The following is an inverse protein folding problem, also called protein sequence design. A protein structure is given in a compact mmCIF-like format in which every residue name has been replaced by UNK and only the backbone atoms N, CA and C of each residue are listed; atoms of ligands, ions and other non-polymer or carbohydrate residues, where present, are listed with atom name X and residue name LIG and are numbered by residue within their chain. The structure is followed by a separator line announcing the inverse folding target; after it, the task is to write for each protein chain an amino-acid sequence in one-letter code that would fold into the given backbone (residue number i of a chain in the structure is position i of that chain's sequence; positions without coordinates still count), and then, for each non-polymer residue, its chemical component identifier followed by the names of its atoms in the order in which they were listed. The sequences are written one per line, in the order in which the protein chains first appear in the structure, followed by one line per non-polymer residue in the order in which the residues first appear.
data_IF_062693783416
#
_entry.id   IF_062693783416
#
_cell.length_a   1.000
_cell.length_b   1.000
_cell.length_c   1.000
_cell.angle_alpha   90.00
_cell.angle_beta   90.00
_cell.angle_gamma   90.00
#
_symmetry.space_group_name_H-M   'P 1'
#
loop_
_entity.id
_entity.type
_entity.pdbx_description
1 polymer ?
#
# COMPACT_ATOMS: atom_id res chain seq x y z
N UNK A 1 19.01 33.38 -14.70
CA UNK A 1 20.05 31.62 -13.86
C UNK A 1 19.00 31.50 -12.47
N UNK A 2 18.05 29.93 -12.76
CA UNK A 2 17.09 30.10 -11.24
C UNK A 2 17.89 29.27 -10.52
N UNK A 3 17.80 29.27 -9.14
CA UNK A 3 17.97 28.31 -8.15
C UNK A 3 18.12 27.64 -8.37
N UNK A 4 19.00 26.31 -8.14
CA UNK A 4 19.34 24.96 -8.30
C UNK A 4 18.41 24.57 -7.39
N UNK A 5 17.61 23.31 -7.78
CA UNK A 5 16.64 23.04 -6.79
C UNK A 5 17.25 22.30 -5.77
N UNK A 6 16.75 22.73 -4.43
CA UNK A 6 17.43 22.36 -3.18
C UNK A 6 17.26 20.47 -2.86
N UNK A 7 16.64 19.91 -3.91
CA UNK A 7 16.73 18.89 -3.89
C UNK A 7 17.99 17.87 -4.19
N UNK A 8 18.93 18.72 -4.96
CA UNK A 8 20.08 18.58 -5.58
C UNK A 8 21.46 18.73 -4.18
N UNK A 9 20.84 19.25 -3.17
CA UNK A 9 22.05 19.50 -1.91
C UNK A 9 21.75 18.33 -0.72
N UNK A 10 20.94 17.30 -1.21
CA UNK A 10 20.49 16.21 -0.33
C UNK A 10 21.95 15.59 -0.77
N UNK A 11 22.11 14.85 -0.17
CA UNK A 11 23.55 13.70 -0.10
C UNK A 11 23.48 12.21 -1.04
N UNK A 12 22.06 11.67 -0.77
CA UNK A 12 21.86 10.42 -1.57
C UNK A 12 21.35 11.34 -3.23
N UNK A 13 20.89 12.03 -3.54
CA UNK A 13 20.38 12.46 -4.67
C UNK A 13 21.61 13.10 -5.40
N UNK A 14 22.38 13.81 -4.47
CA UNK A 14 23.91 14.51 -5.11
C UNK A 14 24.64 13.51 -5.08
N UNK A 15 24.96 12.18 -4.81
CA UNK A 15 25.49 10.75 -4.94
C UNK A 15 25.03 10.42 -6.21
N UNK A 16 24.04 10.54 -6.28
CA UNK A 16 23.80 9.66 -7.87
C UNK A 16 24.11 10.59 -9.06
N UNK A 17 23.80 11.77 -8.66
CA UNK A 17 24.01 13.31 -9.92
C UNK A 17 25.55 12.40 -10.15
N UNK A 18 26.68 12.77 -9.45
CA UNK A 18 27.91 12.26 -9.44
C UNK A 18 28.70 11.31 -10.14
N UNK A 19 27.81 10.63 -10.49
CA UNK A 19 28.09 9.41 -10.46
C UNK A 19 27.79 8.74 -11.97
N UNK A 20 26.50 9.81 -12.68
CA UNK A 20 26.06 9.06 -13.57
C UNK A 20 26.37 9.94 -14.63
N UNK A 21 26.78 9.63 -15.99
CA UNK A 21 27.55 9.90 -17.40
C UNK A 21 26.06 10.54 -17.95
N UNK A 22 24.99 10.36 -17.82
CA UNK A 22 23.63 11.02 -18.35
C UNK A 22 23.04 12.12 -17.75
N UNK A 23 22.74 13.18 -18.82
CA UNK A 23 22.30 14.19 -18.40
C UNK A 23 20.83 14.01 -17.71
N UNK A 24 20.18 13.12 -18.12
CA UNK A 24 18.88 12.66 -17.42
C UNK A 24 18.44 11.66 -16.01
N UNK A 25 18.38 12.14 -15.34
CA UNK A 25 18.05 10.94 -14.10
C UNK A 25 16.67 10.72 -13.47
N UNK A 26 16.03 9.68 -13.19
CA UNK A 26 15.00 9.36 -12.81
C UNK A 26 14.71 8.66 -11.16
N UNK A 27 14.53 9.80 -10.30
CA UNK A 27 14.12 9.04 -9.32
C UNK A 27 12.73 7.85 -8.90
N UNK A 28 12.50 6.65 -8.90
CA UNK A 28 11.65 6.24 -9.33
C UNK A 28 10.99 5.60 -7.77
N UNK A 29 9.96 5.77 -7.13
CA UNK A 29 8.95 5.18 -5.79
C UNK A 29 8.32 4.07 -6.31
N UNK A 30 8.35 2.87 -6.27
CA UNK A 30 7.21 1.91 -6.18
C UNK A 30 6.55 1.64 -5.13
N UNK A 31 5.34 1.97 -4.96
CA UNK A 31 4.30 1.53 -3.49
C UNK A 31 3.30 1.28 -3.63
N UNK A 32 2.65 0.22 -2.54
CA UNK A 32 1.39 -0.07 -2.84
C UNK A 32 0.47 1.13 -2.39
N UNK A 33 -0.95 0.87 -2.10
CA UNK A 33 -1.88 1.82 -1.71
C UNK A 33 -1.38 2.31 -0.48
N UNK A 34 -0.28 1.93 0.10
CA UNK A 34 0.06 2.87 1.75
C UNK A 34 -0.19 4.22 1.31
N UNK A 35 0.65 4.50 -0.14
CA UNK A 35 1.13 5.89 -0.69
C UNK A 35 -0.22 6.74 -0.69
N UNK A 36 -1.37 6.56 -0.71
CA UNK A 36 -2.21 6.85 -0.80
C UNK A 36 -2.73 7.62 0.39
N UNK A 37 -2.38 7.38 1.39
CA UNK A 37 -3.04 7.85 2.52
C UNK A 37 -1.31 7.87 4.09
N UNK A 38 -2.00 9.34 4.24
CA UNK A 38 -0.66 10.28 5.26
C UNK A 38 0.92 10.03 4.81
N UNK A 39 0.92 10.12 3.54
CA UNK A 39 2.56 10.58 2.94
C UNK A 39 2.30 11.83 2.41
N UNK A 40 2.88 13.37 2.98
CA UNK A 40 3.49 14.36 2.11
C UNK A 40 4.42 14.34 1.33
N UNK A 41 4.27 13.66 0.37
CA UNK A 41 5.02 13.40 -1.22
C UNK A 41 4.58 14.22 -2.47
N UNK A 42 5.61 15.21 -3.10
CA UNK A 42 5.48 15.80 -4.46
C UNK A 42 6.30 15.16 -5.37
N UNK A 43 5.67 14.31 -5.79
CA UNK A 43 6.05 13.89 -7.38
C UNK A 43 5.80 14.32 -8.63
N UNK A 44 6.91 14.24 -9.55
CA UNK A 44 6.91 15.32 -11.12
C UNK A 44 5.54 14.43 -11.74
N UNK A 45 5.61 13.02 -11.82
CA UNK A 45 4.68 12.33 -12.90
C UNK A 45 4.93 11.33 -12.11
N UNK A 46 3.28 10.35 -12.35
CA UNK A 46 3.03 9.26 -11.66
C UNK A 46 2.28 7.77 -12.28
N UNK A 47 2.37 6.74 -12.61
CA UNK A 47 1.76 5.84 -12.88
C UNK A 47 0.63 4.99 -12.22
N UNK A 48 -0.20 5.07 -12.29
CA UNK A 48 -1.00 4.35 -11.57
C UNK A 48 -2.06 3.02 -12.19
N UNK A 49 -1.83 1.93 -11.43
CA UNK A 49 -2.96 0.86 -11.49
C UNK A 49 -4.42 1.24 -10.56
N UNK A 50 -5.55 1.05 -11.73
CA UNK A 50 -6.30 1.49 -10.90
C UNK A 50 -7.47 0.61 -10.04
N UNK A 51 -6.98 0.37 -8.76
CA UNK A 51 -8.07 0.24 -8.11
C UNK A 51 -9.88 0.45 -7.52
N UNK A 52 -9.49 1.81 -7.68
CA UNK A 52 -10.86 2.70 -7.53
C UNK A 52 -10.92 4.26 -7.64
N UNK A 53 -11.70 4.67 -8.02
CA UNK A 53 -11.29 6.55 -7.65
C UNK A 53 -10.64 6.80 -7.20
N UNK A 54 -10.84 6.57 -6.01
CA UNK A 54 -10.24 7.93 -4.84
C UNK A 54 -8.85 6.98 -4.95
N UNK A 55 -8.75 5.84 -5.50
CA UNK A 55 -6.97 5.75 -5.38
C UNK A 55 -6.40 6.67 -6.23
N UNK A 56 -7.17 6.78 -6.91
CA UNK A 56 -6.59 7.84 -8.44
C UNK A 56 -6.63 8.95 -7.98
N UNK A 57 -7.71 9.53 -7.15
CA UNK A 57 -7.72 11.24 -6.88
C UNK A 57 -6.30 11.38 -5.73
N UNK A 58 -6.43 10.41 -5.16
CA UNK A 58 -5.32 10.56 -3.67
C UNK A 58 -4.07 10.47 -4.51
N UNK A 59 -3.56 9.91 -5.18
CA UNK A 59 -1.82 9.72 -5.68
C UNK A 59 -1.89 10.86 -6.85
N UNK A 60 -2.85 11.62 -7.39
CA UNK A 60 -3.33 12.31 -8.63
C UNK A 60 -2.94 13.71 -7.59
N UNK A 61 -3.23 13.37 -6.26
CA UNK A 61 -3.00 14.59 -4.99
C UNK A 61 -1.45 14.71 -4.56
N UNK A 62 -0.92 13.50 -4.92
CA UNK A 62 0.99 13.99 -4.64
C UNK A 62 2.06 14.18 -5.76
N UNK A 63 1.42 14.03 -6.81
CA UNK A 63 1.58 15.17 -8.12
C UNK A 63 1.87 16.94 -7.95
N UNK A 64 2.85 17.47 -8.02
CA UNK A 64 3.28 18.70 -8.40
C UNK A 64 2.20 19.14 -7.18
N UNK A 65 2.36 18.51 -5.83
CA UNK A 65 1.92 19.22 -4.42
C UNK A 65 2.05 19.89 -3.85
N UNK A 66 3.49 20.37 -4.20
CA UNK A 66 3.89 22.12 -3.04
C UNK A 66 3.94 22.97 -4.07
N UNK A 67 3.69 22.80 -5.52
CA UNK A 67 4.33 23.74 -6.68
C UNK A 67 3.10 24.30 -7.12
N UNK A 68 3.76 25.64 -6.91
CA UNK A 68 2.74 26.82 -6.94
C UNK A 68 3.13 26.46 -9.11
N UNK A 69 1.65 26.21 -9.63
CA UNK A 69 2.08 26.40 -10.77
C UNK A 69 1.61 28.11 -11.55
N UNK A 70 2.50 28.54 -12.18
CA UNK A 70 2.11 29.91 -12.58
C UNK A 70 1.68 30.04 -14.31
N UNK A 71 1.53 28.31 -14.88
CA UNK A 71 1.27 28.14 -16.02
C UNK A 71 0.88 26.79 -16.13
N UNK A 72 -0.29 26.90 -16.97
CA UNK A 72 -1.12 25.17 -17.88
C UNK A 72 0.10 23.94 -17.82
N UNK A 73 -0.31 22.74 -17.24
CA UNK A 73 0.51 21.94 -17.76
C UNK A 73 0.04 21.29 -18.85
N UNK A 74 1.69 21.68 -19.53
CA UNK A 74 1.25 21.34 -21.19
C UNK A 74 1.53 19.78 -21.72
N UNK A 75 2.28 19.19 -20.84
CA UNK A 75 2.13 17.28 -21.29
C UNK A 75 1.40 16.65 -20.32
N UNK A 76 0.55 15.44 -20.02
CA UNK A 76 0.17 14.72 -19.22
C UNK A 76 1.35 14.33 -17.94
N UNK A 77 1.21 14.95 -16.81
CA UNK A 77 2.30 14.16 -16.02
C UNK A 77 1.76 12.63 -14.99
N UNK A 78 0.20 12.04 -15.13
CA UNK A 78 -0.56 11.31 -14.57
C UNK A 78 -0.73 10.34 -15.62
N UNK A 79 -0.16 9.15 -15.85
CA UNK A 79 -0.80 8.15 -16.31
C UNK A 79 -1.23 7.48 -15.06
N UNK A 80 -2.62 6.39 -15.83
CA UNK A 80 -3.72 5.48 -15.24
C UNK A 80 -3.72 4.22 -16.54
N UNK A 81 -3.43 3.20 -16.14
CA UNK A 81 -2.94 2.21 -16.67
C UNK A 81 -4.74 1.41 -17.43
N UNK A 82 -5.18 1.07 -18.20
CA UNK A 82 -6.38 0.92 -19.02
C UNK A 82 -6.98 -0.42 -18.28
N UNK A 83 -5.84 -1.18 -17.78
CA UNK A 83 -6.19 -2.24 -17.53
C UNK A 83 -5.39 -2.57 -16.04
N UNK A 84 -6.41 -3.00 -14.77
CA UNK A 84 -5.30 -3.06 -13.36
C UNK A 84 -4.77 -4.81 -13.64
N UNK A 85 -3.99 -5.08 -12.82
CA UNK A 85 -3.51 -6.73 -12.88
C UNK A 85 -4.62 -7.69 -12.60
N UNK A 86 -5.21 -7.45 -12.19
CA UNK A 86 -6.75 -8.89 -12.02
C UNK A 86 -7.32 -8.82 -13.64
N UNK A 87 -7.68 -7.78 -13.75
CA UNK A 87 -8.50 -7.80 -15.20
C UNK A 87 -7.34 -8.27 -16.32
N UNK A 88 -6.05 -8.07 -16.44
CA UNK A 88 -5.00 -8.18 -17.37
C UNK A 88 -4.90 -10.25 -17.03
N UNK A 89 -4.94 -10.40 -15.99
CA UNK A 89 -4.90 -11.95 -16.02
C UNK A 89 -6.25 -12.81 -16.30
N UNK A 90 -7.64 -12.16 -17.16
CA UNK A 90 -8.56 -12.60 -17.43
C UNK A 90 -9.14 -13.17 -16.62
N UNK A 91 -9.49 -12.63 -15.46
CA UNK A 91 -10.16 -13.69 -14.41
C UNK A 91 -12.10 -13.34 -14.80
N UNK A 92 -12.42 -14.54 -14.71
CA UNK A 92 -13.92 -14.25 -14.98
C UNK A 92 -14.73 -13.53 -14.24
N UNK A 93 -14.21 -13.20 -12.77
CA UNK A 93 -14.80 -12.95 -11.55
C UNK A 93 -13.90 -10.63 -11.27
N UNK A 94 -14.73 -10.13 -10.50
CA UNK A 94 -14.57 -8.98 -10.16
C UNK A 94 -12.70 -8.47 -9.89
N UNK A 95 -12.58 -7.42 -10.85
CA UNK A 95 -11.29 -6.86 -11.19
C UNK A 95 -10.88 -6.14 -10.21
N UNK A 96 -12.07 -4.83 -10.01
CA UNK A 96 -11.59 -3.87 -9.05
C UNK A 96 -12.01 -4.08 -8.09
N UNK A 97 -11.50 -5.45 -7.11
CA UNK A 97 -11.76 -6.07 -5.50
C UNK A 97 -10.29 -6.51 -5.25
N UNK A 98 -9.66 -6.19 -3.75
CA UNK A 98 -8.80 -6.70 -2.87
C UNK A 98 -7.71 -5.31 -3.58
N UNK A 99 -7.43 -4.29 -3.34
CA UNK A 99 -8.61 -3.63 -2.61
C UNK A 99 -9.46 -2.91 -3.97
N UNK A 100 -10.62 -2.11 -3.95
CA UNK A 100 -11.94 -1.96 -4.23
C UNK A 100 -13.02 -2.36 -4.35
N UNK A 101 -14.15 -2.09 -4.66
CA UNK A 101 -15.63 -2.43 -4.22
C UNK A 101 -16.99 -3.45 -5.45
N UNK A 102 -15.95 -3.87 -6.04
CA UNK A 102 -16.71 -4.97 -7.33
C UNK A 102 -16.25 -6.07 -6.86
N UNK A 103 -17.58 -6.62 -6.56
CA UNK A 103 -17.83 -8.08 -6.14
C UNK A 103 -19.35 -9.32 -7.21
N UNK A 104 -18.66 -10.32 -7.01
CA UNK A 104 -19.81 -11.19 -7.95
C UNK A 104 -20.81 -11.24 -8.08
N UNK A 105 -21.52 -10.86 -7.05
CA UNK A 105 -23.23 -11.10 -6.16
C UNK A 105 -24.04 -10.00 -7.07
N UNK A 106 -23.34 -8.65 -6.52
CA UNK A 106 -24.80 -7.56 -6.72
C UNK A 106 -23.96 -6.61 -7.62
N UNK A 107 -22.35 -6.03 -7.54
CA UNK A 107 -22.38 -5.21 -7.85
C UNK A 107 -21.26 -5.33 -9.02
N UNK A 108 -21.16 -5.98 -10.03
CA UNK A 108 -20.01 -6.78 -10.95
C UNK A 108 -20.26 -5.45 -11.99
N UNK A 109 -19.05 -5.37 -12.77
CA UNK A 109 -18.91 -4.81 -13.44
C UNK A 109 -18.99 -4.99 -14.87
N UNK A 110 -19.80 -4.40 -15.75
CA UNK A 110 -20.01 -4.70 -17.42
C UNK A 110 -18.79 -5.20 -18.06
N UNK A 111 -17.84 -4.12 -18.19
CA UNK A 111 -16.07 -3.78 -18.73
C UNK A 111 -15.20 -3.95 -17.67
N UNK A 112 -13.75 -3.75 -17.67
CA UNK A 112 -13.16 -4.21 -16.90
C UNK A 112 -12.21 -3.24 -17.77
N UNK A 113 -12.08 -2.55 -18.90
CA UNK A 113 -11.73 -1.63 -19.49
C UNK A 113 -11.84 -0.27 -19.01
N UNK A 114 -10.72 0.47 -18.36
CA UNK A 114 -11.07 1.77 -17.65
C UNK A 114 -11.46 3.30 -18.10
N UNK A 115 -11.38 2.62 -19.71
CA UNK A 115 -11.61 4.13 -20.93
C UNK A 115 -13.08 3.91 -20.88
N UNK A 116 -14.00 2.67 -20.43
CA UNK A 116 -15.16 2.40 -20.63
C UNK A 116 -16.53 3.19 -19.16
N UNK A 117 -15.12 2.57 -17.95
CA UNK A 117 -15.49 2.89 -17.02
C UNK A 117 -15.86 4.87 -16.40
N UNK A 118 -14.95 5.38 -16.99
CA UNK A 118 -14.41 6.92 -16.33
C UNK A 118 -14.93 7.83 -18.13
N UNK A 119 -15.45 9.23 -17.52
CA UNK A 119 -15.64 10.21 -18.37
C UNK A 119 -13.76 10.32 -18.82
N UNK A 120 -12.98 9.90 -19.68
CA UNK A 120 -11.93 10.01 -20.28
C UNK A 120 -11.79 11.64 -20.18
N UNK A 121 -12.51 12.62 -21.07
CA UNK A 121 -12.48 14.14 -21.20
C UNK A 121 -12.36 14.81 -19.94
N UNK A 122 -13.12 14.21 -19.01
CA UNK A 122 -13.12 14.88 -17.71
C UNK A 122 -12.48 14.77 -16.95
N UNK A 123 -11.48 13.60 -17.16
CA UNK A 123 -10.52 13.22 -16.08
C UNK A 123 -9.27 13.68 -16.62
N UNK A 124 -8.93 13.87 -18.08
CA UNK A 124 -7.59 14.83 -18.67
C UNK A 124 -8.12 16.00 -18.57
N UNK A 125 -9.17 16.66 -18.20
CA UNK A 125 -9.21 17.97 -17.92
C UNK A 125 -8.79 18.75 -16.59
N UNK A 126 -8.95 17.77 -15.55
CA UNK A 126 -8.59 17.63 -14.19
C UNK A 126 -9.36 16.14 -13.02
N UNK A 127 -8.35 15.76 -12.69
CA UNK A 127 -8.42 14.88 -11.72
C UNK A 127 -8.80 15.40 -10.92
N UNK A 128 -9.66 15.20 -10.22
CA UNK A 128 -10.35 15.48 -8.78
C UNK A 128 -11.48 15.19 -7.75
N UNK A 129 -11.93 15.93 -6.86
CA UNK A 129 -12.47 14.87 -5.70
C UNK A 129 -14.42 14.94 -6.24
N UNK A 130 -14.81 15.45 -7.23
CA UNK A 130 -16.07 15.67 -7.71
C UNK A 130 -17.03 14.55 -7.87
N UNK A 131 -16.15 13.43 -8.39
CA UNK A 131 -17.11 12.53 -8.64
C UNK A 131 -17.13 11.14 -7.70
N UNK A 132 -16.17 11.78 -6.42
CA UNK A 132 -16.39 10.93 -5.60
C UNK A 132 -17.16 11.61 -4.10
N UNK A 133 -17.57 12.92 -4.58
CA UNK A 133 -18.32 13.69 -3.43
C UNK A 133 -19.14 13.88 -3.97
N UNK A 134 -19.85 14.26 -5.11
CA UNK A 134 -21.00 14.37 -5.96
C UNK A 134 -21.56 13.28 -6.57
N UNK A 135 -23.03 12.64 -5.64
CA UNK A 135 -23.95 11.48 -6.34
C UNK A 135 -24.23 11.80 -7.60
N UNK A 136 -23.82 11.30 -8.79
CA UNK A 136 -24.82 11.62 -10.19
C UNK A 136 -26.43 11.37 -9.89
N UNK A 137 -27.45 12.33 -10.58
CA UNK A 137 -28.50 11.93 -10.34
C UNK A 137 -29.53 10.51 -11.04
N UNK A 138 -28.51 10.15 -11.90
CA UNK A 138 -28.51 8.53 -12.79
C UNK A 138 -27.48 8.09 -12.71
N UNK A 139 -27.03 7.02 -11.42
CA UNK A 139 -26.62 6.00 -10.78
C UNK A 139 -26.39 5.14 -12.46
N UNK A 140 -24.95 4.63 -12.97
CA UNK A 140 -24.26 3.57 -13.81
C UNK A 140 -23.69 2.77 -12.79
N UNK A 141 -23.77 2.21 -11.49
CA UNK A 141 -23.24 1.36 -10.94
C UNK A 141 -21.86 0.02 -11.06
N UNK A 142 -22.71 -0.48 -12.10
CA UNK A 142 -22.22 -1.30 -13.39
C UNK A 142 -21.31 -0.78 -14.81
N UNK A 143 -21.69 -0.02 -14.95
CA UNK A 143 -20.83 0.83 -15.80
C UNK A 143 -19.70 2.17 -15.74
N UNK A 144 -19.88 2.95 -14.50
CA UNK A 144 -19.05 3.89 -14.10
C UNK A 144 -18.10 3.33 -12.91
N UNK A 145 -16.81 3.61 -12.50
CA UNK A 145 -15.81 3.29 -11.56
C UNK A 145 -16.91 4.38 -10.30
N UNK A 146 -16.72 5.56 -10.46
CA UNK A 146 -17.47 6.23 -9.29
C UNK A 146 -18.81 5.76 -8.86
N UNK A 147 -19.76 5.39 -9.45
CA UNK A 147 -20.89 5.01 -9.59
C UNK A 147 -21.00 3.65 -8.78
N UNK A 148 -20.26 2.85 -8.81
CA UNK A 148 -20.42 1.75 -8.33
C UNK A 148 -19.28 1.81 -7.09
N UNK A 149 -18.72 3.11 -6.54
CA UNK A 149 -18.58 3.15 -5.33
C UNK A 149 -19.45 3.76 -4.48
N UNK A 150 -20.36 4.90 -5.17
CA UNK A 150 -21.41 5.31 -4.45
C UNK A 150 -22.47 4.39 -4.09
N UNK A 151 -22.78 3.30 -5.02
CA UNK A 151 -23.46 2.50 -4.58
C UNK A 151 -23.64 1.11 -3.43
N UNK A 152 -21.88 0.59 -3.62
CA UNK A 152 -21.80 0.19 -2.15
C UNK A 152 -22.00 0.84 -1.05
N UNK A 153 -21.67 2.12 -1.02
CA UNK A 153 -21.66 3.01 0.22
C UNK A 153 -23.10 3.00 0.40
N UNK A 154 -23.51 3.38 -0.42
CA UNK A 154 -25.16 3.41 -0.45
C UNK A 154 -25.58 2.04 0.34
N UNK A 155 -25.99 1.02 0.17
CA UNK A 155 -25.98 0.13 0.26
C UNK A 155 -25.53 -0.63 1.59
N UNK A 156 -24.39 -0.03 2.01
CA UNK A 156 -23.45 -0.41 3.12
C UNK A 156 -23.91 0.38 4.26
N UNK A 157 -24.24 2.19 3.95
CA UNK A 157 -23.97 2.79 5.07
C UNK A 157 -25.76 3.71 5.07
N UNK A 158 -26.01 3.96 3.90
CA UNK A 158 -27.32 4.61 3.63
C UNK A 158 -28.84 4.27 3.37
N UNK A 159 -29.09 2.54 3.31
CA UNK A 159 -30.59 1.65 2.73
C UNK A 159 -30.98 2.06 4.09
N UNK A 160 -31.35 2.93 4.42
CA UNK A 160 -32.63 3.15 5.87
C UNK A 160 -33.57 1.81 5.99
N UNK A 161 -33.97 1.47 4.46
CA UNK A 161 -34.96 0.50 4.78
C UNK A 161 -34.98 -1.04 4.99
N UNK A 162 -33.11 -0.81 5.07
CA UNK A 162 -33.15 -2.41 5.24
C UNK A 162 -32.94 -2.16 7.31
N UNK A 163 -33.16 -4.12 6.64
CA UNK A 163 -33.31 -4.61 8.17
C UNK A 163 -33.00 -6.03 8.47
N UNK A 164 -32.62 -6.12 9.89
CA UNK A 164 -32.04 -7.64 10.84
C UNK A 164 -30.78 -7.31 10.40
N UNK A 165 -29.67 -8.18 11.25
CA UNK A 165 -28.71 -8.18 12.10
C UNK A 165 -27.48 -7.53 11.03
N UNK A 166 -27.29 -7.70 9.84
CA UNK A 166 -26.39 -7.02 8.90
C UNK A 166 -26.30 -5.35 8.78
N UNK A 167 -27.79 -5.13 8.64
CA UNK A 167 -27.75 -3.87 8.07
C UNK A 167 -27.37 -3.13 9.49
N UNK A 168 -26.95 -1.50 8.90
CA UNK A 168 -25.67 -0.20 10.13
C UNK A 168 -27.21 -0.16 10.16
N UNK A 169 -28.45 0.38 9.91
CA UNK A 169 -29.45 1.04 9.77
C UNK A 169 -30.19 0.27 11.41
N UNK A 170 -30.51 -1.02 11.15
CA UNK A 170 -31.55 -2.47 12.10
C UNK A 170 -29.80 -2.25 13.40
N UNK A 171 -29.03 -1.61 13.38
CA UNK A 171 -27.99 -2.04 14.55
C UNK A 171 -28.70 -0.25 15.21
N UNK A 172 -28.97 0.47 14.50
CA UNK A 172 -29.33 2.06 15.23
C UNK A 172 -31.34 1.64 16.03
N UNK A 173 -31.85 0.75 14.93
CA UNK A 173 -33.26 1.31 15.06
C UNK A 173 -34.44 -0.36 16.02
N UNK A 174 -33.28 -0.97 15.82
CA UNK A 174 -33.63 -2.78 16.48
C UNK A 174 -32.22 -2.72 17.81
N UNK A 175 -32.92 -4.02 18.29
CA UNK A 175 -32.52 -4.10 19.48
C UNK A 175 -30.81 -5.22 19.30
N UNK A 176 -30.38 -5.08 18.06
CA UNK A 176 -29.62 -6.10 17.57
C UNK A 176 -27.77 -5.53 18.66
N UNK A 177 -27.89 -4.67 19.37
CA UNK A 177 -26.70 -4.30 20.04
C UNK A 177 -26.66 -4.89 21.09
N UNK A 178 -27.83 -5.89 21.74
CA UNK A 178 -27.88 -6.74 22.32
C UNK A 178 -27.26 -8.21 22.35
N UNK A 179 -26.70 -8.54 21.29
CA UNK A 179 -26.66 -9.74 20.83
C UNK A 179 -24.89 -9.40 19.72
N UNK A 180 -24.34 -10.43 19.46
CA UNK A 180 -23.26 -10.41 19.01
C UNK A 180 -23.61 -11.15 17.53
N UNK A 181 -24.37 -11.56 16.87
CA UNK A 181 -25.26 -11.40 15.41
C UNK A 181 -24.55 -10.76 14.70
N UNK A 182 -24.99 -9.10 15.03
CA UNK A 182 -24.43 -8.42 13.55
C UNK A 182 -22.57 -8.37 13.75
N UNK A 183 -21.70 -8.50 14.40
CA UNK A 183 -20.53 -8.74 14.48
C UNK A 183 -19.84 -10.03 13.90
N UNK A 184 -20.88 -11.24 14.11
CA UNK A 184 -20.77 -12.38 13.17
C UNK A 184 -20.30 -12.17 12.19
N UNK A 185 -21.68 -11.49 11.45
CA UNK A 185 -22.42 -11.73 10.05
C UNK A 185 -21.43 -10.65 9.22
N UNK A 186 -21.06 -9.27 9.64
CA UNK A 186 -20.31 -8.35 9.50
C UNK A 186 -18.77 -8.06 10.21
N UNK A 187 -18.05 -9.31 10.11
CA UNK A 187 -16.82 -9.45 10.80
C UNK A 187 -15.77 -8.35 10.39
N UNK A 188 -15.63 -7.27 11.14
CA UNK A 188 -14.18 -6.50 11.18
C UNK A 188 -13.16 -7.12 10.43
N UNK A 189 -12.02 -6.76 9.52
CA UNK A 189 -10.90 -7.29 9.10
C UNK A 189 -11.37 -8.92 8.67
N UNK A 190 -12.71 -9.19 7.95
CA UNK A 190 -12.94 -10.22 7.50
C UNK A 190 -11.69 -10.96 6.27
N UNK A 191 -10.96 -11.49 6.57
CA UNK A 191 -9.96 -12.03 5.83
C UNK A 191 -9.50 -13.72 6.50
N UNK A 192 -8.52 -14.37 5.54
CA UNK A 192 -7.69 -15.88 6.61
C UNK A 192 -7.28 -15.42 7.53
N UNK A 193 -6.87 -15.86 8.63
CA UNK A 193 -6.07 -15.49 9.73
C UNK A 193 -4.76 -14.93 9.05
N UNK A 194 -4.32 -13.86 9.65
CA UNK A 194 -2.80 -13.09 9.96
C UNK A 194 -1.83 -13.73 10.51
N UNK A 195 -0.68 -14.00 9.96
CA UNK A 195 0.49 -14.59 10.88
C UNK A 195 0.71 -13.51 11.12
N UNK A 196 1.07 -12.83 12.66
CA UNK A 196 2.00 -12.30 12.88
C UNK A 196 3.39 -12.97 13.31
N UNK A 197 4.66 -11.95 12.58
CA UNK A 197 5.88 -12.50 12.92
C UNK A 197 6.79 -11.23 13.51
N UNK A 198 7.60 -11.44 14.02
CA UNK A 198 8.74 -10.26 14.72
C UNK A 198 9.83 -10.84 14.16
N UNK A 199 10.65 -9.96 13.28
CA UNK A 199 12.14 -9.96 12.71
C UNK A 199 13.08 -9.57 13.91
N UNK A 200 13.60 -10.67 14.89
CA UNK A 200 13.74 -10.47 16.05
C UNK A 200 16.07 -10.13 15.86
N UNK A 201 16.95 -9.33 16.48
CA UNK A 201 17.75 -9.59 16.28
C UNK A 201 18.21 -10.51 17.39
N UNK A 202 18.95 -11.10 17.03
CA UNK A 202 19.73 -12.37 17.68
C UNK A 202 20.75 -13.05 17.64
N UNK A 203 22.07 -12.62 18.27
CA UNK A 203 23.33 -13.33 17.57
C UNK A 203 24.24 -13.08 16.45
N UNK A 204 24.10 -11.56 16.56
CA UNK A 204 24.51 -11.02 15.40
C UNK A 204 23.49 -11.42 14.07
N UNK A 205 22.45 -11.90 14.17
CA UNK A 205 21.30 -11.87 13.29
C UNK A 205 19.68 -11.79 13.24
N UNK A 206 19.65 -12.00 12.37
CA UNK A 206 17.86 -11.64 12.04
C UNK A 206 17.18 -13.02 11.96
N UNK A 207 16.49 -13.18 12.81
CA UNK A 207 15.23 -14.01 12.61
C UNK A 207 13.85 -14.24 12.84
N UNK A 208 13.26 -14.76 12.08
CA UNK A 208 11.98 -14.47 11.91
C UNK A 208 11.27 -15.45 13.40
N UNK A 209 10.33 -15.12 14.12
CA UNK A 209 10.05 -15.56 15.69
C UNK A 209 8.73 -15.57 15.70
N UNK A 210 7.67 -16.16 16.35
CA UNK A 210 6.43 -16.16 16.59
C UNK A 210 6.68 -15.49 17.82
N UNK A 211 5.63 -15.09 18.68
CA UNK A 211 5.43 -14.76 20.03
C UNK A 211 4.28 -15.42 20.43
N UNK A 212 4.92 -16.38 21.56
CA UNK A 212 3.60 -16.98 21.90
C UNK A 212 3.13 -16.36 23.39
N UNK A 213 1.99 -17.13 24.25
CA UNK A 213 1.24 -17.18 24.94
C UNK A 213 1.82 -16.27 26.10
N UNK A 214 3.44 -16.63 26.77
CA UNK A 214 4.03 -15.99 27.69
C UNK A 214 4.67 -14.97 27.45
N UNK A 215 4.47 -14.63 25.49
CA UNK A 215 5.56 -13.22 25.73
C UNK A 215 6.64 -13.69 24.54
N UNK A 216 7.07 -14.85 24.72
CA UNK A 216 8.62 -15.44 24.45
C UNK A 216 8.83 -15.20 22.97
N UNK A 217 9.81 -15.12 21.87
CA UNK A 217 9.56 -15.06 20.36
C UNK A 217 10.54 -16.43 20.57
N UNK A 218 9.79 -17.00 19.52
CA UNK A 218 10.51 -18.82 19.24
C UNK A 218 10.50 -18.29 18.09
N UNK A 219 11.85 -19.14 17.26
CA UNK A 219 12.05 -18.92 15.80
C UNK A 219 11.40 -20.16 15.36
N UNK A 220 11.08 -19.21 13.84
CA UNK A 220 9.78 -19.97 13.17
C UNK A 220 9.70 -19.66 11.79
N UNK A 221 11.27 -19.27 11.47
CA UNK A 221 11.90 -19.00 9.84
C UNK A 221 11.33 -20.43 9.18
N UNK A 222 12.25 -21.47 9.78
CA UNK A 222 12.36 -22.57 9.24
C UNK A 222 10.68 -23.34 8.79
N UNK A 223 9.85 -23.29 9.77
CA UNK A 223 8.35 -23.53 10.10
C UNK A 223 7.75 -23.48 8.74
N UNK A 224 8.31 -21.83 8.53
CA UNK A 224 7.45 -21.04 7.47
C UNK A 224 7.94 -21.09 6.00
N UNK A 225 9.17 -21.84 6.08
CA UNK A 225 10.09 -21.90 5.23
C UNK A 225 10.68 -20.78 3.82
N UNK A 226 10.74 -19.46 5.12
CA UNK A 226 10.81 -18.28 4.55
C UNK A 226 12.25 -17.96 4.27
N UNK A 227 12.95 -17.64 3.07
CA UNK A 227 14.08 -17.90 2.65
C UNK A 227 15.07 -16.65 2.06
N UNK A 228 15.81 -16.08 2.57
CA UNK A 228 16.33 -14.73 1.94
C UNK A 228 16.72 -14.80 0.57
N UNK A 229 16.37 -13.51 0.05
CA UNK A 229 17.05 -13.43 -1.11
C UNK A 229 17.47 -12.30 -1.61
N UNK A 230 18.52 -12.31 -1.84
CA UNK A 230 19.31 -10.91 -2.83
C UNK A 230 18.89 -10.67 -4.23
N UNK A 231 18.42 -9.29 -4.80
CA UNK A 231 18.17 -9.09 -5.99
C UNK A 231 19.28 -8.30 -6.34
N UNK A 232 19.72 -6.83 -5.67
CA UNK A 232 20.37 -6.42 -5.67
C UNK A 232 22.10 -6.21 -5.16
N UNK A 233 23.00 -6.67 -6.52
CA UNK A 233 24.16 -7.13 -6.60
C UNK A 233 25.34 -5.88 -7.26
N UNK A 234 26.53 -5.80 -6.96
CA UNK A 234 27.32 -4.81 -7.66
C UNK A 234 26.83 -3.82 -7.87
N UNK A 235 26.85 -3.44 -9.16
CA UNK A 235 26.14 -1.95 -9.81
C UNK A 235 25.10 -1.83 -9.54
N UNK A 236 23.77 -2.95 -9.73
CA UNK A 236 22.58 -2.59 -10.06
C UNK A 236 21.89 -1.80 -8.40
N UNK A 237 22.43 -2.52 -7.29
CA UNK A 237 22.79 -1.87 -5.52
C UNK A 237 23.04 0.03 -5.12
N UNK A 238 23.98 0.26 -6.53
CA UNK A 238 24.07 1.71 -5.96
C UNK A 238 23.11 2.24 -7.18
N UNK A 239 22.08 1.83 -7.73
CA UNK A 239 21.63 2.50 -8.65
C UNK A 239 19.89 3.04 -7.31
N UNK A 240 20.11 2.08 -6.48
CA UNK A 240 18.81 2.42 -4.95
C UNK A 240 19.30 3.32 -3.85
N UNK A 241 18.27 4.48 -4.71
CA UNK A 241 18.49 5.79 -4.09
C UNK A 241 17.58 5.52 -2.47
N UNK A 242 16.78 4.41 -2.45
CA UNK A 242 16.45 4.43 -0.75
C UNK A 242 17.37 3.00 -0.60
N UNK A 243 18.43 2.62 0.58
CA UNK A 243 18.26 1.33 1.06
C UNK A 243 18.07 1.50 2.30
N UNK A 244 17.21 0.14 2.36
CA UNK A 244 17.08 -0.23 3.79
C UNK A 244 18.06 -1.60 3.96
N UNK A 245 18.38 -1.26 5.22
CA UNK A 245 19.32 -2.48 6.09
C UNK A 245 19.05 -2.55 7.49
N UNK A 246 18.34 -3.24 7.93
CA UNK A 246 17.76 -3.76 8.55
C UNK A 246 18.15 -3.98 10.10
N UNK A 247 19.79 -4.23 10.03
CA UNK A 247 20.78 -3.87 11.13
C UNK A 247 21.65 -2.76 11.62
N UNK A 248 21.50 -1.86 10.62
CA UNK A 248 21.92 -0.37 10.16
C UNK A 248 20.83 0.51 11.10
N UNK A 249 19.70 0.34 10.76
CA UNK A 249 18.50 0.66 11.33
C UNK A 249 18.21 0.38 13.19
N UNK A 250 18.86 -0.79 13.24
CA UNK A 250 18.17 -0.87 14.75
C UNK A 250 19.77 -0.54 15.61
N UNK A 251 21.09 -0.53 14.57
CA UNK A 251 22.52 0.23 15.45
C UNK A 251 22.25 1.59 15.59
N UNK A 252 21.62 2.31 14.92
CA UNK A 252 21.22 3.95 14.95
C UNK A 252 20.10 4.08 15.66
N UNK A 253 19.21 3.27 16.49
CA UNK A 253 18.78 3.45 17.43
C UNK A 253 19.25 3.23 19.06
N UNK A 254 20.37 2.60 18.93
CA UNK A 254 21.81 2.78 20.09
C UNK A 254 23.02 3.87 19.60
N UNK A 255 22.89 4.26 19.02
CA UNK A 255 23.85 5.12 18.93
C UNK A 255 23.17 6.78 19.49
N UNK A 256 21.72 6.59 19.40
CA UNK A 256 21.21 8.35 20.67
C UNK A 256 21.54 7.70 21.81
N UNK A 257 22.31 6.80 22.28
CA UNK A 257 22.20 6.50 23.95
C UNK A 257 24.09 6.32 24.16
N UNK A 258 24.21 6.84 24.56
CA UNK A 258 25.73 7.13 25.20
C UNK A 258 26.94 5.67 24.75
N UNK A 259 28.59 6.34 24.09
CA UNK A 259 29.49 4.98 24.81
C UNK A 259 29.39 3.47 25.26
N UNK A 260 28.29 2.74 24.51
CA UNK A 260 27.93 1.12 24.86
C UNK A 260 29.03 0.09 24.51
N UNK A 261 28.89 -0.56 25.39
CA UNK A 261 29.87 -1.78 25.00
C UNK A 261 28.87 -2.67 24.12
N UNK A 262 29.81 -3.36 23.18
CA UNK A 262 28.44 -4.39 21.90
C UNK A 262 27.84 -5.59 22.93
N UNK A 263 28.17 -6.08 23.87
CA UNK A 263 26.97 -6.68 24.99
C UNK A 263 25.89 -5.90 24.68
N UNK A 264 25.67 -4.98 25.21
CA UNK A 264 24.59 -3.66 25.70
C UNK A 264 24.24 -3.23 24.28
N UNK A 265 24.85 -2.67 23.05
CA UNK A 265 24.49 -2.67 21.68
C UNK A 265 23.40 -4.35 21.31
N UNK A 266 24.03 -5.23 21.69
CA UNK A 266 23.54 -6.49 21.18
C UNK A 266 21.64 -7.01 21.86
N UNK A 267 21.66 -6.08 23.47
CA UNK A 267 20.60 -6.26 23.99
C UNK A 267 19.64 -5.16 23.38
N UNK A 268 20.02 -4.18 23.13
CA UNK A 268 19.37 -3.02 23.11
C UNK A 268 18.48 -3.05 21.29
N UNK A 269 19.21 -3.62 20.36
CA UNK A 269 18.88 -4.08 19.16
C UNK A 269 17.78 -5.27 19.56
N UNK A 270 18.39 -6.42 20.02
CA UNK A 270 17.21 -7.27 19.68
C UNK A 270 15.81 -6.69 21.51
N UNK A 271 16.29 -5.88 22.24
CA UNK A 271 14.71 -5.33 22.57
C UNK A 271 13.98 -4.57 21.40
N UNK A 272 15.09 -3.89 20.77
CA UNK A 272 13.94 -2.79 19.92
C UNK A 272 13.56 -3.43 18.56
N UNK A 273 14.51 -4.67 18.06
CA UNK A 273 13.41 -5.72 17.17
C UNK A 273 12.35 -6.10 17.43
N UNK A 274 12.08 -6.79 19.05
CA UNK A 274 11.42 -7.69 19.19
C UNK A 274 10.31 -6.31 19.73
N UNK A 275 10.50 -5.35 19.91
CA UNK A 275 9.19 -4.48 19.95
C UNK A 275 8.48 -3.48 18.48
N UNK A 276 9.42 -3.64 17.64
CA UNK A 276 8.99 -2.45 16.41
C UNK A 276 9.69 -3.45 15.11
N UNK A 277 9.94 -4.73 15.39
CA UNK A 277 10.03 -5.28 13.83
C UNK A 277 9.04 -6.49 13.57
N UNK A 278 7.82 -6.06 14.05
CA UNK A 278 6.30 -6.57 13.80
C UNK A 278 6.40 -6.70 12.18
N UNK A 279 6.05 -7.98 11.55
CA UNK A 279 5.39 -8.31 10.05
C UNK A 279 4.27 -9.30 10.05
N UNK A 280 3.13 -8.80 9.28
CA UNK A 280 2.03 -9.73 9.30
C UNK A 280 2.15 -10.59 7.75
N UNK A 281 1.57 -11.82 7.66
CA UNK A 281 1.96 -12.37 7.16
C UNK A 281 0.28 -13.12 6.73
N UNK A 282 -0.17 -13.88 5.83
CA UNK A 282 -0.69 -14.82 5.58
C UNK A 282 -0.40 -15.92 5.99
N UNK A 283 -1.63 -16.64 6.62
CA UNK A 283 -1.28 -17.97 7.16
C UNK A 283 -1.14 -19.29 5.82
N UNK A 284 -1.78 -18.90 5.37
CA UNK A 284 -1.86 -20.23 4.04
C UNK A 284 -1.39 -20.32 2.50
N UNK A 285 -0.11 -20.49 2.96
CA UNK A 285 -0.01 -20.56 1.90
C UNK A 285 1.23 -22.08 1.25
N UNK A 286 1.03 -22.26 0.24
CA UNK A 286 1.71 -24.25 0.21
C UNK A 286 3.60 -23.25 -0.94
N UNK A 287 3.26 -22.44 -1.03
CA UNK A 287 4.50 -21.51 -1.63
C UNK A 287 5.58 -21.42 -0.77
N UNK A 288 7.33 -21.16 -0.48
CA UNK A 288 7.70 -20.59 0.31
C UNK A 288 7.64 -19.25 0.15
N UNK A 289 8.13 -18.75 1.45
CA UNK A 289 8.26 -16.80 1.50
C UNK A 289 9.72 -16.68 1.32
N UNK A 290 9.34 -15.83 0.60
CA UNK A 290 11.47 -14.83 0.11
C UNK A 290 11.27 -13.62 0.62
N UNK A 291 11.91 -13.47 1.26
CA UNK A 291 12.88 -12.17 2.49
C UNK A 291 13.81 -11.53 1.95
N UNK A 292 13.42 -10.39 1.59
CA UNK A 292 14.53 -9.24 1.11
C UNK A 292 14.57 -8.32 1.53
N UNK A 293 15.79 -7.29 2.50
CA UNK A 293 15.47 -6.13 3.02
C UNK A 293 14.78 -4.86 2.24
N UNK A 294 15.17 -5.19 0.51
CA UNK A 294 14.50 -4.04 -0.26
C UNK A 294 12.65 -4.35 -0.33
N UNK A 295 12.38 -5.64 -0.23
CA UNK A 295 11.38 -5.55 -0.81
C UNK A 295 9.86 -6.54 0.37
N UNK A 296 10.96 -6.29 1.47
CA UNK A 296 9.81 -7.37 2.90
C UNK A 296 9.75 -8.48 2.24
N UNK A 297 8.68 -9.29 2.88
CA UNK A 297 8.32 -10.84 2.43
C UNK A 297 7.28 -10.52 1.63
N UNK A 298 7.44 -11.72 0.68
CA UNK A 298 6.84 -11.77 -0.63
C UNK A 298 6.81 -13.31 -0.70
N UNK A 299 6.10 -13.57 -2.14
CA UNK A 299 6.06 -15.04 -2.50
C UNK A 299 6.30 -14.81 -3.85
N UNK A 300 7.16 -15.57 -4.79
CA UNK A 300 7.35 -15.79 -6.09
C UNK A 300 5.51 -15.96 -6.53
N UNK A 301 5.59 -15.55 -7.99
CA UNK A 301 3.75 -15.09 -8.69
C UNK A 301 4.10 -16.49 -9.43
N UNK A 302 5.67 -16.52 -10.17
CA UNK A 302 5.75 -17.50 -11.19
C UNK A 302 4.83 -19.28 -10.74
#
# INVERSE_FOLDING_TARGET
MGEAPKAFEDAVIRKHLDYTETDDVSFILVATPVEEVGRDHDFDWAIIEPSSFRSIIQLAGRVLRHRCLNVDIEYANIAVMQYNLKALRQSNGPAYCRPGYENAKSLKLISHDLCQLIDEAALNKAVNAIPRIQRPEKLQPKQRLADLEHEAIHKSLTDYQQKGPQALQAWLSENWWLTAVPQQLNRFRASSPDLLLYMVWRNGEAVFCEKDEQGEFIPRQAVYNIKTAQFFEGETKTKLWLIRDYQTILRRYVEAESNTDEIEIEQIMQAKSERYGEITLRTNTDRPWMYSDQFGLFQDMN
#
